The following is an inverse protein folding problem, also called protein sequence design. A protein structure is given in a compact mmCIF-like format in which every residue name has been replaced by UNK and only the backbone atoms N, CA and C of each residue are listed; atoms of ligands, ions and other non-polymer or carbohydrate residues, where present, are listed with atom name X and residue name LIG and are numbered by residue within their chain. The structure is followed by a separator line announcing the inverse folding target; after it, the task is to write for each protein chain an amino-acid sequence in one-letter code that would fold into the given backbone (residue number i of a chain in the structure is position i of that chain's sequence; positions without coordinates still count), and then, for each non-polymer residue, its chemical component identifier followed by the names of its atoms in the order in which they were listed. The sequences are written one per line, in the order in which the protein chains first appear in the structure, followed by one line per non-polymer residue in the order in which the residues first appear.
data_IF_488115500497
#
_entry.id   IF_488115500497
#
_cell.length_a   1.000
_cell.length_b   1.000
_cell.length_c   1.000
_cell.angle_alpha   90.00
_cell.angle_beta   90.00
_cell.angle_gamma   90.00
#
_symmetry.space_group_name_H-M   'P 1'
#
loop_
_entity.id
_entity.type
_entity.pdbx_description
1 polymer ?
#
# COMPACT_ATOMS: atom_id res chain seq x y z
N UNK A 1 5.27 -6.79 13.79
CA UNK A 1 4.62 -6.05 12.89
C UNK A 1 5.40 -4.59 12.14
N UNK A 2 6.17 -4.45 11.54
CA UNK A 2 7.32 -3.54 10.50
C UNK A 2 6.78 -3.61 9.02
N UNK A 3 6.34 -2.31 8.90
CA UNK A 3 6.36 -2.10 6.97
C UNK A 3 7.19 -2.33 6.34
N UNK A 4 7.23 -2.71 5.15
CA UNK A 4 8.71 -3.14 4.01
C UNK A 4 9.06 -2.11 3.52
N UNK A 5 8.51 -0.69 3.85
CA UNK A 5 9.14 0.41 2.99
C UNK A 5 8.94 1.77 4.52
N UNK A 6 9.93 2.61 4.11
CA UNK A 6 9.46 4.11 4.83
C UNK A 6 8.41 4.40 4.43
N UNK A 7 6.75 4.90 5.14
CA UNK A 7 6.08 5.27 4.85
C UNK A 7 5.95 6.73 4.89
N UNK A 8 5.49 7.85 4.71
CA UNK A 8 4.84 8.85 4.96
C UNK A 8 3.53 8.91 5.71
N UNK A 9 3.95 9.41 7.01
CA UNK A 9 2.86 9.67 8.09
C UNK A 9 1.79 10.16 7.58
N UNK A 10 1.63 11.22 7.12
CA UNK A 10 1.03 11.77 6.44
C UNK A 10 0.14 12.08 5.18
N UNK A 11 0.56 10.77 5.01
CA UNK A 11 -0.10 10.65 3.38
C UNK A 11 -1.11 9.64 4.05
N UNK A 12 -1.20 8.31 5.48
CA UNK A 12 -2.23 7.38 5.96
C UNK A 12 -3.15 7.88 5.89
N UNK A 13 -4.17 6.85 5.72
CA UNK A 13 -5.71 7.09 5.96
C UNK A 13 -6.36 6.13 6.80
N UNK A 14 -6.47 6.61 8.30
CA UNK A 14 -7.21 5.60 8.90
C UNK A 14 -9.16 5.61 8.92
N UNK A 15 -9.74 4.34 8.93
CA UNK A 15 -11.14 4.97 9.09
C UNK A 15 -11.79 3.51 9.80
N UNK A 16 -12.52 3.57 11.05
CA UNK A 16 -12.83 2.55 11.96
C UNK A 16 -14.46 2.61 10.86
N UNK A 17 -15.23 1.50 10.89
CA UNK A 17 -16.23 0.79 10.41
C UNK A 17 -16.74 -0.49 11.15
N UNK A 18 -17.75 -0.29 11.77
CA UNK A 18 -18.22 -1.76 12.06
C UNK A 18 -17.57 -2.69 13.00
N UNK A 19 -16.96 -2.35 13.89
CA UNK A 19 -15.81 -2.80 14.63
C UNK A 19 -14.37 -2.76 14.12
N UNK A 20 -14.24 -2.85 12.73
CA UNK A 20 -12.82 -3.03 12.08
C UNK A 20 -12.17 -1.24 12.04
N UNK A 21 -11.04 -1.42 12.14
CA UNK A 21 -9.64 -0.07 12.27
C UNK A 21 -9.31 -0.94 10.38
N UNK A 22 -9.51 0.06 9.67
CA UNK A 22 -9.04 -0.24 8.27
C UNK A 22 -8.02 0.87 7.85
N UNK A 23 -6.48 0.60 7.84
CA UNK A 23 -5.68 1.79 7.25
C UNK A 23 -5.36 1.56 5.89
N UNK A 24 -5.18 2.65 5.30
CA UNK A 24 -4.77 2.51 4.01
C UNK A 24 -3.42 2.65 4.00
N UNK A 25 -2.64 2.57 3.40
CA UNK A 25 -1.20 3.04 3.23
C UNK A 25 -1.20 3.08 1.50
N UNK A 26 -0.73 4.56 0.95
CA UNK A 26 -0.34 4.39 -0.61
C UNK A 26 1.00 3.70 -0.77
N UNK A 27 0.74 3.28 -2.05
CA UNK A 27 2.16 2.10 -2.74
C UNK A 27 3.30 3.69 -3.09
N UNK A 28 4.28 3.32 -2.57
CA UNK A 28 5.30 4.47 -3.21
C UNK A 28 5.22 4.16 -5.07
N UNK A 29 5.82 5.20 -5.30
CA UNK A 29 5.65 5.90 -7.05
C UNK A 29 6.94 4.30 -7.74
N UNK A 30 7.97 3.89 -7.11
CA UNK A 30 8.90 3.07 -7.30
C UNK A 30 8.11 1.63 -7.21
N UNK A 31 7.22 1.10 -6.56
CA UNK A 31 7.02 -0.35 -6.36
C UNK A 31 5.82 -0.35 -7.26
N UNK A 32 5.27 0.75 -8.03
CA UNK A 32 4.08 0.50 -9.70
C UNK A 32 5.19 0.40 -10.88
N UNK A 33 6.64 0.37 -10.72
CA UNK A 33 7.39 0.00 -11.65
C UNK A 33 7.45 -1.45 -12.14
N UNK A 34 7.66 -2.29 -11.23
CA UNK A 34 7.97 -3.56 -11.29
C UNK A 34 6.66 -4.68 -12.23
N UNK A 35 5.54 -4.14 -12.51
CA UNK A 35 4.66 -4.80 -12.87
C UNK A 35 5.25 -5.48 -14.66
N UNK A 36 6.08 -6.16 -15.03
CA UNK A 36 6.05 -7.01 -15.97
C UNK A 36 5.31 -7.84 -16.34
N UNK A 37 4.30 -7.25 -17.59
CA UNK A 37 3.40 -8.21 -18.34
C UNK A 37 3.96 -9.59 -18.65
N UNK A 38 3.72 -10.51 -18.65
CA UNK A 38 4.28 -11.66 -18.86
C UNK A 38 3.17 -12.11 -20.18
N UNK A 39 3.61 -12.71 -21.53
CA UNK A 39 2.55 -13.09 -22.41
C UNK A 39 3.02 -14.46 -22.49
N UNK A 40 1.94 -15.64 -22.29
CA UNK A 40 1.78 -16.48 -22.20
C UNK A 40 1.48 -17.19 -23.42
N UNK A 41 2.69 -17.91 -24.52
CA UNK A 41 2.53 -18.77 -25.82
C UNK A 41 2.62 -19.83 -25.22
#
# INVERSE_FOLDING_TARGET
MILPFRVDADTLKADFQNGVLTVAIPKPAGAVAQTRNIEVK
#
